data_IF_673286432115
#
_entry.id   IF_673286432115
#
_cell.length_a   1.000
_cell.length_b   1.000
_cell.length_c   1.000
_cell.angle_alpha   90.00
_cell.angle_beta   90.00
_cell.angle_gamma   90.00
#
_symmetry.space_group_name_H-M   'P 1'
#
loop_
_entity.id
_entity.type
_entity.pdbx_description
1 polymer ?
#
# COMPACT_ATOMS: atom_id res chain seq x y z
N UNK A 1 -1.12 -8.43 -18.42
CA UNK A 1 -1.58 -7.65 -17.04
C UNK A 1 -0.92 -8.29 -16.00
N UNK A 2 -0.04 -7.97 -14.97
CA UNK A 2 1.31 -8.42 -14.07
C UNK A 2 -0.17 -9.24 -12.78
N UNK A 3 0.38 -10.75 -12.71
CA UNK A 3 -0.29 -11.46 -11.27
C UNK A 3 0.77 -10.80 -10.61
N UNK A 4 -0.21 -11.14 -9.39
CA UNK A 4 0.76 -10.98 -7.95
C UNK A 4 1.04 -12.32 -7.75
N UNK A 5 2.47 -12.72 -6.74
CA UNK A 5 2.39 -14.05 -6.40
C UNK A 5 3.20 -13.67 -4.86
N UNK A 6 2.74 -14.58 -4.21
CA UNK A 6 2.87 -14.01 -2.62
C UNK A 6 3.99 -15.46 -2.32
N UNK A 7 4.96 -15.43 -1.64
CA UNK A 7 5.79 -16.59 -1.76
C UNK A 7 5.21 -16.97 -0.45
N UNK A 8 5.47 -18.26 0.03
CA UNK A 8 5.36 -19.39 1.42
C UNK A 8 5.57 -18.74 2.12
N UNK A 9 7.04 -18.40 2.43
CA UNK A 9 7.53 -17.58 3.09
C UNK A 9 7.28 -16.43 3.73
N UNK A 10 6.04 -15.52 3.04
CA UNK A 10 5.33 -14.26 3.15
C UNK A 10 4.34 -14.23 3.35
N UNK A 11 3.70 -15.27 3.02
CA UNK A 11 1.86 -15.63 3.16
C UNK A 11 2.02 -15.63 4.60
N UNK A 12 0.94 -14.97 5.15
CA UNK A 12 0.38 -15.24 6.28
C UNK A 12 1.20 -14.64 7.91
N UNK A 13 2.66 -14.04 7.43
CA UNK A 13 3.21 -13.52 8.07
C UNK A 13 3.19 -12.18 8.52
N UNK A 14 2.70 -11.39 7.74
CA UNK A 14 2.12 -9.96 7.85
C UNK A 14 0.71 -9.92 8.51
N UNK A 15 0.33 -9.05 9.28
CA UNK A 15 -1.19 -8.72 9.59
C UNK A 15 -1.63 -7.65 8.93
N UNK A 16 -1.19 -6.70 9.50
CA UNK A 16 -1.23 -5.39 9.31
C UNK A 16 -0.16 -3.96 8.47
N UNK A 17 -0.47 -3.03 7.90
CA UNK A 17 0.51 -1.80 7.77
C UNK A 17 0.87 -0.85 8.75
N UNK A 18 1.46 0.19 8.43
CA UNK A 18 1.22 1.64 8.72
C UNK A 18 1.57 2.58 7.53
N UNK A 19 0.47 2.89 7.65
CA UNK A 19 0.96 4.19 6.59
C UNK A 19 0.68 5.61 7.55
N UNK A 20 1.60 6.72 6.56
CA UNK A 20 1.78 7.88 6.93
C UNK A 20 0.73 8.53 6.30
N UNK A 21 -0.36 9.13 6.70
CA UNK A 21 -1.39 10.07 5.96
C UNK A 21 -0.67 11.58 6.81
N UNK A 22 -0.12 12.21 5.43
CA UNK A 22 0.41 13.16 5.42
C UNK A 22 -1.34 14.19 5.10
N UNK A 23 -1.71 15.51 5.25
CA UNK A 23 -2.29 16.21 5.22
C UNK A 23 -1.91 18.01 4.98
N UNK A 24 -1.75 17.82 3.85
CA UNK A 24 -0.94 19.33 3.06
C UNK A 24 -1.76 20.30 3.71
N UNK A 25 -3.28 20.46 3.69
CA UNK A 25 -3.58 21.63 4.45
C UNK A 25 -3.33 21.89 5.99
N UNK A 26 -3.08 21.36 6.33
CA UNK A 26 -2.72 21.25 8.00
C UNK A 26 -1.42 21.25 8.25
N UNK A 27 -0.39 20.54 7.43
CA UNK A 27 0.90 20.37 7.30
C UNK A 27 0.97 18.88 8.33
N UNK A 28 0.00 17.97 9.25
CA UNK A 28 -0.29 17.37 9.92
C UNK A 28 0.37 15.98 9.40
N UNK A 29 0.97 14.86 9.79
CA UNK A 29 1.26 13.83 9.18
C UNK A 29 0.67 12.80 10.64
N UNK A 30 -0.43 11.61 9.92
CA UNK A 30 -0.95 10.60 10.86
C UNK A 30 -0.59 9.39 10.59
N UNK A 31 -0.63 8.52 11.61
CA UNK A 31 -0.15 6.83 10.96
C UNK A 31 -1.56 6.27 11.22
N UNK A 32 -1.93 5.56 10.38
CA UNK A 32 -3.01 4.86 9.70
C UNK A 32 -2.64 3.21 9.96
N UNK A 33 -2.83 2.62 10.68
CA UNK A 33 -2.60 1.22 10.94
C UNK A 33 -4.13 0.38 10.49
N UNK A 34 -3.73 -0.34 9.06
CA UNK A 34 -4.37 -1.04 8.35
C UNK A 34 -4.37 -2.50 8.55
N UNK A 35 -5.14 -3.29 8.59
CA UNK A 35 -4.98 -4.55 8.69
C UNK A 35 -5.26 -5.24 7.37
N UNK A 36 -4.69 -5.67 6.79
CA UNK A 36 -4.25 -6.43 5.37
C UNK A 36 -5.50 -7.35 5.40
N UNK A 37 -6.60 -6.88 3.66
CA UNK A 37 -7.73 -7.42 3.50
C UNK A 37 -9.07 -6.03 3.98
N UNK A 38 -8.26 -4.89 4.85
CA UNK A 38 -9.55 -4.26 5.51
C UNK A 38 -9.06 -2.60 4.79
N UNK A 39 -10.17 -1.72 5.04
CA UNK A 39 -10.33 -0.55 4.51
C UNK A 39 -10.15 0.51 6.13
N UNK A 40 -9.90 1.68 5.85
CA UNK A 40 -10.22 2.51 7.06
C UNK A 40 -10.40 3.92 6.06
N UNK A 41 -10.87 4.43 7.16
CA UNK A 41 -11.32 6.02 6.96
C UNK A 41 -10.35 6.79 7.01
N UNK A 42 -9.74 7.76 6.16
CA UNK A 42 -8.87 9.00 6.28
C UNK A 42 -9.29 10.08 7.86
N UNK A 43 -9.00 10.25 8.35
CA UNK A 43 -9.73 11.13 9.59
C UNK A 43 -10.44 12.50 8.61
N UNK A 44 -11.56 13.58 9.14
CA UNK A 44 -11.85 14.51 8.52
C UNK A 44 -11.51 14.59 6.75
N UNK A 45 -12.21 13.62 6.16
CA UNK A 45 -11.91 13.81 4.85
C UNK A 45 -13.30 11.80 4.59
N UNK A 46 -13.65 12.05 2.89
CA UNK A 46 -14.00 10.95 2.78
C UNK A 46 -13.14 9.87 2.35
N UNK A 47 -12.14 10.01 2.26
CA UNK A 47 -11.19 8.75 1.70
C UNK A 47 -11.21 7.68 2.34
N UNK A 48 -11.31 6.57 1.79
CA UNK A 48 -10.56 5.35 1.96
C UNK A 48 -9.29 4.21 1.65
N UNK A 49 -9.02 3.69 2.42
CA UNK A 49 -7.28 3.23 2.23
C UNK A 49 -7.95 1.66 2.58
N UNK A 50 -7.91 0.86 1.55
CA UNK A 50 -8.21 -0.45 1.64
C UNK A 50 -6.94 -0.90 1.53
N UNK A 51 -6.06 -1.63 2.84
CA UNK A 51 -4.67 -3.08 2.39
C UNK A 51 -5.20 -3.57 1.77
N UNK A 52 -4.61 -4.21 1.10
CA UNK A 52 -4.38 -5.77 0.06
C UNK A 52 -3.22 -6.50 0.52
N UNK A 53 -2.61 -6.64 -0.24
CA UNK A 53 -1.32 -7.48 -0.38
C UNK A 53 0.00 -6.45 0.17
N UNK A 54 0.81 -6.86 1.53
CA UNK A 54 2.19 -6.43 1.40
C UNK A 54 2.63 -7.33 0.95
N UNK A 55 4.26 -6.80 0.65
CA UNK A 55 5.25 -7.62 0.40
C UNK A 55 6.54 -6.76 0.57
N UNK A 56 7.00 -7.64 1.51
CA UNK A 56 8.27 -6.89 2.56
C UNK A 56 9.61 -6.71 1.62
N UNK A 57 9.64 -7.63 0.55
CA UNK A 57 10.46 -7.31 -0.24
C UNK A 57 10.17 -7.13 -2.01
N UNK A 58 9.51 -6.21 -2.47
CA UNK A 58 8.57 -6.23 -3.01
C UNK A 58 10.15 -6.10 -4.48
N UNK A 59 9.61 -7.47 -5.60
CA UNK A 59 10.03 -7.38 -6.80
C UNK A 59 9.36 -7.85 -7.82
N UNK A 60 9.68 -6.59 -9.16
CA UNK A 60 8.98 -7.05 -9.95
C UNK A 60 9.49 -7.94 -11.23
N UNK A 61 9.32 -9.17 -11.71
CA UNK A 61 9.87 -9.93 -12.54
C UNK A 61 8.84 -9.38 -13.87
N UNK A 62 9.88 -9.16 -14.62
CA UNK A 62 9.15 -8.07 -16.07
C UNK A 62 8.94 -9.18 -17.21
N UNK A 63 10.02 -10.56 -17.19
CA UNK A 63 9.68 -11.52 -18.05
C UNK A 63 8.59 -12.58 -17.78
N UNK A 64 8.89 -12.77 -16.71
CA UNK A 64 7.41 -13.59 -15.96
C UNK A 64 6.17 -13.15 -15.88
N UNK A 65 6.05 -11.32 -16.34
CA UNK A 65 4.96 -10.62 -15.76
C UNK A 65 4.40 -10.14 -14.28
N UNK A 66 5.50 -10.84 -13.26
CA UNK A 66 4.69 -11.57 -12.10
C UNK A 66 5.70 -10.14 -11.11
N UNK A 67 4.47 -9.80 -10.20
CA UNK A 67 5.24 -8.88 -8.70
C UNK A 67 5.16 -9.84 -7.49
N UNK A 68 6.05 -10.10 -6.95
CA UNK A 68 5.82 -11.22 -6.00
C UNK A 68 7.10 -10.41 -4.76
N UNK A 69 7.63 -11.38 -3.54
CA UNK A 69 8.60 -10.34 -2.92
C UNK A 69 9.60 -11.71 -3.22
N UNK A 70 10.88 -10.99 -3.05
CA UNK A 70 11.78 -11.69 -2.48
C UNK A 70 12.85 -12.09 -1.84
N UNK A 71 12.42 -11.69 -0.40
CA UNK A 71 12.11 -12.69 0.92
C UNK A 71 10.96 -12.46 1.64
N UNK A 72 11.61 -12.86 2.83
CA UNK A 72 10.40 -12.16 3.89
C UNK A 72 11.07 -11.14 4.84
N UNK A 73 12.06 -10.12 4.43
CA UNK A 73 12.84 -9.48 4.93
C UNK A 73 12.65 -8.63 4.39
N UNK A 74 12.68 -7.16 5.17
CA UNK A 74 12.02 -5.79 5.19
C UNK A 74 12.91 -5.12 4.39
N UNK A 75 13.52 -5.72 3.14
CA UNK A 75 14.56 -4.74 2.62
C UNK A 75 13.79 -3.95 1.27
N UNK A 76 12.35 -4.41 0.49
CA UNK A 76 11.84 -3.13 -0.68
C UNK A 76 10.41 -3.17 -0.11
N UNK A 77 10.18 -2.88 1.13
CA UNK A 77 8.50 -3.15 1.43
C UNK A 77 7.75 -2.41 0.49
N UNK A 78 6.98 -2.77 0.11
CA UNK A 78 5.73 -2.08 -0.57
C UNK A 78 4.59 -2.95 -0.06
N UNK A 79 2.80 -1.82 -0.37
CA UNK A 79 1.66 -2.43 0.13
C UNK A 79 1.07 -2.47 -1.34
N UNK A 80 0.27 -2.82 -1.43
CA UNK A 80 -0.62 -2.86 -2.38
C UNK A 80 -2.36 -2.05 -2.02
N UNK A 81 -2.87 -1.32 -2.55
CA UNK A 81 -3.61 -0.63 -1.89
C UNK A 81 -4.71 -0.29 -2.68
N UNK A 82 -5.65 0.02 -2.20
CA UNK A 82 -7.30 0.88 -3.73
C UNK A 82 -7.52 2.17 -2.38
N UNK A 83 -7.76 3.20 -3.57
CA UNK A 83 -8.14 4.15 -2.72
C UNK A 83 -9.19 4.71 -3.25
N UNK A 84 -10.26 4.99 -2.03
CA UNK A 84 -11.26 5.99 -3.01
C UNK A 84 -11.90 7.24 -1.90
N UNK A 85 -12.74 7.70 -2.70
CA UNK A 85 -13.45 9.11 -2.52
C UNK A 85 -14.65 9.12 -2.50
N UNK A 86 -15.47 9.46 -1.97
CA UNK A 86 -17.18 9.63 -2.43
C UNK A 86 -17.61 8.13 -2.85
N UNK A 87 -17.06 6.95 -2.14
CA UNK A 87 -17.05 5.45 -3.07
C UNK A 87 -16.82 5.38 -4.83
N UNK A 88 -15.87 6.74 -5.07
CA UNK A 88 -15.25 6.39 -6.73
C UNK A 88 -13.67 6.09 -6.36
N UNK A 89 -13.42 5.28 -6.83
CA UNK A 89 -12.12 4.67 -7.06
C UNK A 89 -11.26 6.01 -7.68
N UNK A 90 -10.11 6.44 -6.73
CA UNK A 90 -9.05 7.48 -7.19
C UNK A 90 -7.63 6.91 -7.60
N UNK A 91 -7.56 5.57 -6.91
CA UNK A 91 -6.01 4.61 -7.01
C UNK A 91 -6.06 2.91 -6.96
N UNK A 92 -5.75 2.13 -7.75
CA UNK A 92 -4.88 2.70 -8.54
C UNK A 92 -5.71 2.65 -10.02
N UNK A 93 -5.35 3.46 -11.15
CA UNK A 93 -6.50 3.17 -12.26
C UNK A 93 -6.87 1.87 -12.75
N UNK A 94 -8.07 1.89 -13.34
CA UNK A 94 -8.94 0.99 -13.21
C UNK A 94 -8.55 -0.11 -14.28
N UNK A 95 -7.42 -0.32 -15.05
CA UNK A 95 -6.71 -1.15 -15.76
C UNK A 95 -5.67 -1.86 -14.32
N UNK A 96 -5.62 -1.93 -13.33
CA UNK A 96 -4.61 -2.31 -12.42
C UNK A 96 -5.71 -3.00 -10.89
N UNK A 97 -5.07 -3.85 -10.57
CA UNK A 97 -5.45 -4.31 -9.12
C UNK A 97 -5.38 -3.76 -8.20
N UNK A 98 -3.84 -3.12 -8.16
CA UNK A 98 -3.21 -2.66 -7.07
C UNK A 98 -2.44 -1.30 -7.52
N UNK A 99 -2.99 -0.23 -6.72
CA UNK A 99 -1.66 0.77 -6.41
C UNK A 99 -0.47 0.44 -5.45
N UNK A 100 0.64 1.06 -6.14
CA UNK A 100 1.42 0.35 -4.79
C UNK A 100 2.30 1.80 -4.46
N UNK A 101 1.90 1.41 -2.86
CA UNK A 101 3.15 2.49 -2.18
C UNK A 101 4.38 1.61 -1.63
N UNK A 102 5.37 2.34 -1.67
CA UNK A 102 6.82 1.64 -1.42
C UNK A 102 7.14 2.66 -0.19
N UNK A 103 8.00 2.08 0.36
CA UNK A 103 8.74 2.51 2.00
C UNK A 103 9.84 3.45 1.52
N UNK A 104 10.79 2.88 0.25
CA UNK A 104 12.14 3.02 0.60
C UNK A 104 11.69 4.32 -1.04
N UNK A 105 10.84 3.89 -1.34
CA UNK A 105 11.13 4.85 -2.73
C UNK A 105 9.37 5.74 -2.92
N UNK A 106 9.12 6.34 -2.10
CA UNK A 106 7.45 6.52 -1.86
C UNK A 106 7.09 8.20 -2.53
N UNK A 107 8.35 8.60 -3.52
CA UNK A 107 7.25 9.58 -4.80
C UNK A 107 6.92 8.40 -5.90
N UNK A 108 7.67 7.03 -6.12
CA UNK A 108 7.38 5.80 -7.29
C UNK A 108 6.28 6.01 -7.12
N UNK A 109 5.23 6.11 -8.35
CA UNK A 109 3.93 5.70 -8.60
C UNK A 109 2.88 6.60 -7.66
N UNK A 110 3.39 7.90 -6.87
CA UNK A 110 2.67 8.20 -5.55
C UNK A 110 1.37 8.55 -6.13
N UNK A 111 0.40 8.26 -5.29
CA UNK A 111 -1.44 8.78 -5.18
C UNK A 111 -1.15 10.14 -5.15
N UNK A 112 -1.75 10.80 -6.18
CA UNK A 112 -2.09 12.09 -6.56
C UNK A 112 -3.40 12.75 -6.14
N UNK A 113 -3.55 13.85 -5.18
CA UNK A 113 -4.81 14.15 -4.06
C UNK A 113 -4.09 15.63 -3.93
N UNK A 114 -5.20 16.58 -4.13
CA UNK A 114 -4.84 17.97 -3.82
C UNK A 114 -4.53 18.53 -2.04
N UNK A 115 -5.27 17.56 -1.53
CA UNK A 115 -5.16 17.48 0.18
C UNK A 115 -4.16 16.39 0.84
N UNK A 116 -4.04 15.06 0.31
CA UNK A 116 -3.75 14.20 0.64
C UNK A 116 -2.43 13.37 -0.02
N UNK A 117 -1.43 12.90 0.76
CA UNK A 117 -0.52 12.18 0.21
C UNK A 117 -0.18 10.91 1.66
N UNK A 118 -0.05 9.81 0.99
CA UNK A 118 0.06 8.60 1.82
C UNK A 118 1.60 7.32 1.26
N UNK A 119 2.29 7.16 2.22
CA UNK A 119 3.45 6.60 2.26
C UNK A 119 3.23 5.74 3.31
N UNK A 120 3.57 4.47 2.67
CA UNK A 120 3.54 3.26 3.44
C UNK A 120 5.21 3.57 4.32
N UNK A 121 4.85 3.14 5.40
CA UNK A 121 6.16 3.51 6.86
C UNK A 121 6.56 2.08 7.16
N UNK A 122 5.67 1.07 7.56
CA UNK A 122 6.13 -0.13 7.98
C UNK A 122 5.14 -1.42 7.66
N UNK A 123 5.78 -2.50 7.69
CA UNK A 123 4.93 -3.81 7.76
C UNK A 123 4.63 -4.33 9.61
N UNK A 124 3.11 -4.71 9.95
CA UNK A 124 3.04 -5.12 11.25
C UNK A 124 3.24 -6.97 10.87
N UNK A 125 4.32 -7.64 11.54
CA UNK A 125 4.11 -8.55 11.51
C UNK A 125 2.98 -9.41 12.83
N UNK A 126 2.56 -10.71 11.66
CA UNK A 126 1.10 -11.39 12.69
C UNK A 126 1.98 -12.07 13.82
N UNK A 127 1.26 -11.69 15.00
CA UNK A 127 1.68 -12.02 16.55
C UNK A 127 1.19 -14.05 16.65
#
# INVERSE_FOLDING_TARGET
PYTVKIPDEVKDKWESVVIICKDKKSGTKTELTIKLGHEVTVPDSNLKIFAGVFLPDFKLDEEQHVITSASNKLLNPAVGVKIYEDGKQLFPSSDKEWGWLYAKFPTMHSFQHERFEFVLKNGIPKS
#
